data_IF_844526002375
#
_entry.id   IF_844526002375
#
_cell.length_a   1.000
_cell.length_b   1.000
_cell.length_c   1.000
_cell.angle_alpha   90.00
_cell.angle_beta   90.00
_cell.angle_gamma   90.00
#
_symmetry.space_group_name_H-M   'P 1'
#
loop_
_entity.id
_entity.type
_entity.pdbx_description
1 polymer ?
#
# COMPACT_ATOMS: atom_id res chain seq x y z
N UNK A 1 -11.39 -11.82 -11.87
CA UNK A 1 -11.75 -11.21 -11.05
C UNK A 1 -10.36 -10.39 -11.20
N UNK A 2 -10.52 -9.17 -10.65
CA UNK A 2 -9.29 -7.92 -10.54
C UNK A 2 -9.07 -8.22 -9.29
N UNK A 3 -7.54 -7.37 -9.06
CA UNK A 3 -6.75 -7.57 -8.11
C UNK A 3 -5.89 -6.06 -8.10
N UNK A 4 -6.26 -6.01 -6.69
CA UNK A 4 -5.64 -4.63 -6.30
C UNK A 4 -4.53 -4.63 -5.70
N UNK A 5 -3.04 -3.78 -5.56
CA UNK A 5 -2.31 -3.51 -4.76
C UNK A 5 -1.97 -2.55 -4.33
N UNK A 6 -2.08 -2.58 -2.32
CA UNK A 6 -1.83 -1.62 -1.85
C UNK A 6 -0.97 -1.49 -1.30
N UNK A 7 -0.36 -0.30 -1.57
CA UNK A 7 0.90 0.01 -0.68
C UNK A 7 0.54 0.29 1.12
N UNK A 8 0.81 -0.12 1.63
CA UNK A 8 0.82 0.43 3.23
C UNK A 8 2.22 0.72 3.81
N UNK A 9 2.67 1.50 4.18
CA UNK A 9 3.76 2.27 4.75
C UNK A 9 3.83 2.18 7.00
N UNK A 10 2.78 2.16 7.28
CA UNK A 10 2.73 1.94 8.97
C UNK A 10 1.65 1.25 9.15
N UNK A 11 1.44 0.50 10.64
CA UNK A 11 0.24 0.34 10.97
C UNK A 11 -0.77 1.36 11.29
N UNK A 12 -0.85 2.53 11.80
CA UNK A 12 -1.66 3.50 11.51
C UNK A 12 -2.17 3.77 10.40
N UNK A 13 -1.55 3.77 9.00
CA UNK A 13 -2.52 3.99 7.82
C UNK A 13 -3.22 2.61 7.56
N UNK A 14 -2.49 1.50 8.22
CA UNK A 14 -3.72 0.15 8.05
C UNK A 14 -4.60 0.54 8.67
N UNK A 15 -4.91 1.00 10.07
CA UNK A 15 -5.82 1.05 10.49
C UNK A 15 -6.82 2.18 10.25
N UNK A 16 -6.21 3.27 9.51
CA UNK A 16 -7.31 4.03 8.61
C UNK A 16 -7.43 3.90 7.37
N UNK A 17 -6.85 2.94 6.82
CA UNK A 17 -7.86 2.47 5.52
C UNK A 17 -8.02 0.72 5.01
N UNK A 18 -7.95 0.17 6.14
CA UNK A 18 -8.34 -1.03 5.68
C UNK A 18 -10.14 -1.40 5.59
N UNK A 19 -10.76 -0.94 6.62
CA UNK A 19 -12.26 -0.59 6.33
C UNK A 19 -12.78 -0.16 5.11
N UNK A 20 -12.22 1.03 4.75
CA UNK A 20 -12.42 1.63 3.23
C UNK A 20 -11.78 0.93 2.16
N UNK A 21 -10.68 0.45 2.59
CA UNK A 21 -10.45 -0.23 0.75
C UNK A 21 -11.00 -1.50 1.33
N UNK A 22 -12.04 -2.16 2.07
CA UNK A 22 -12.63 -3.51 2.35
C UNK A 22 -13.67 -3.02 1.37
N UNK A 23 -14.53 -2.15 1.98
CA UNK A 23 -15.62 -1.92 1.17
C UNK A 23 -15.47 -1.76 -0.38
N UNK A 24 -14.11 -1.11 -0.87
CA UNK A 24 -14.15 -0.79 -2.40
C UNK A 24 -14.25 -2.35 -3.02
N UNK A 25 -12.81 -2.96 -2.64
CA UNK A 25 -12.87 -4.44 -3.18
C UNK A 25 -13.64 -5.10 -2.86
N UNK A 26 -14.79 -5.26 -2.01
CA UNK A 26 -16.01 -5.49 -2.27
C UNK A 26 -16.74 -5.28 -3.60
N UNK A 27 -17.26 -3.88 -3.69
CA UNK A 27 -17.48 -3.42 -4.80
C UNK A 27 -17.34 -3.72 -6.01
N UNK A 28 -15.89 -3.58 -6.18
CA UNK A 28 -15.21 -4.81 -7.23
C UNK A 28 -14.91 -6.10 -7.46
N UNK A 29 -15.48 -6.69 -6.80
CA UNK A 29 -15.45 -8.30 -6.21
C UNK A 29 -13.69 -8.07 -6.47
N UNK A 30 -13.14 -7.79 -5.82
CA UNK A 30 -11.77 -7.55 -6.00
C UNK A 30 -10.92 -8.25 -4.86
N UNK A 31 -10.09 -9.17 -5.28
CA UNK A 31 -8.62 -9.28 -4.23
C UNK A 31 -7.96 -8.62 -4.06
N UNK A 32 -7.14 -8.70 -2.87
CA UNK A 32 -6.14 -7.27 -2.92
C UNK A 32 -4.95 -7.97 -2.48
N UNK A 33 -3.59 -7.38 -3.19
CA UNK A 33 -2.64 -7.23 -2.17
C UNK A 33 -2.04 -6.15 -1.50
N UNK A 34 -1.47 -6.59 -0.78
CA UNK A 34 -0.81 -5.85 0.22
C UNK A 34 0.31 -5.78 0.71
N UNK A 35 1.41 -4.63 -0.27
CA UNK A 35 2.53 -4.53 0.02
C UNK A 35 3.09 -3.57 1.09
N UNK A 36 4.24 -4.07 1.38
CA UNK A 36 5.37 -3.23 2.32
C UNK A 36 6.56 -3.11 1.72
N UNK A 37 7.34 -2.07 1.67
CA UNK A 37 8.55 -1.81 0.77
C UNK A 37 9.45 -1.73 2.66
N UNK A 38 10.04 -2.35 2.86
CA UNK A 38 11.33 -2.08 3.63
C UNK A 38 12.44 -1.63 3.10
N UNK A 39 12.79 -0.29 3.34
CA UNK A 39 14.16 0.18 2.75
C UNK A 39 15.26 0.22 3.71
N UNK A 40 16.22 -0.30 3.01
CA UNK A 40 17.94 -0.13 3.68
C UNK A 40 17.79 1.40 4.35
N UNK A 41 18.12 2.02 4.01
CA UNK A 41 18.34 3.30 4.18
C UNK A 41 17.74 4.10 5.32
N UNK A 42 17.05 3.94 6.24
CA UNK A 42 16.60 4.70 7.17
C UNK A 42 17.44 3.88 8.55
N UNK A 43 18.49 4.89 8.83
CA UNK A 43 19.38 4.61 9.10
C UNK A 43 20.08 4.17 10.36
N UNK A 44 18.61 3.97 11.84
CA UNK A 44 19.04 3.61 12.95
C UNK A 44 18.31 1.95 13.48
N UNK A 45 18.24 1.57 12.70
CA UNK A 45 16.83 0.44 12.78
C UNK A 45 17.85 -0.65 12.34
N UNK A 46 17.94 -1.94 13.20
CA UNK A 46 18.70 -3.00 12.84
C UNK A 46 17.32 -3.41 11.64
N UNK A 47 18.15 -4.14 10.58
CA UNK A 47 17.05 -4.56 9.85
C UNK A 47 16.05 -5.52 10.45
N UNK A 48 16.38 -6.43 11.10
CA UNK A 48 15.50 -7.33 11.66
C UNK A 48 14.31 -6.60 12.44
N UNK A 49 14.88 -5.42 13.06
CA UNK A 49 13.47 -4.45 13.17
C UNK A 49 12.26 -4.02 12.60
N UNK A 50 13.22 -3.58 11.17
CA UNK A 50 12.33 -2.97 10.52
C UNK A 50 11.74 -3.82 9.61
N UNK A 51 12.17 -5.13 9.38
CA UNK A 51 11.36 -6.24 8.66
C UNK A 51 10.06 -6.75 9.98
N UNK A 52 10.22 -6.90 11.41
CA UNK A 52 9.19 -7.02 11.97
C UNK A 52 7.81 -6.17 11.75
N UNK A 53 8.50 -4.72 11.59
CA UNK A 53 7.12 -3.64 11.82
C UNK A 53 6.76 -3.72 10.38
N UNK A 54 7.25 -3.98 9.55
CA UNK A 54 6.50 -4.25 8.26
C UNK A 54 5.47 -5.35 8.30
N UNK A 55 6.54 -6.72 8.72
CA UNK A 55 5.23 -7.46 8.91
C UNK A 55 4.33 -7.87 9.34
N UNK A 56 4.55 -6.87 10.66
CA UNK A 56 2.97 -6.51 11.76
C UNK A 56 2.44 -5.80 10.91
N UNK A 57 2.21 -5.06 10.39
CA UNK A 57 2.06 -3.73 9.40
C UNK A 57 1.08 -4.71 8.47
N UNK A 58 1.60 -5.56 7.72
CA UNK A 58 0.98 -6.41 6.45
C UNK A 58 -0.07 -7.31 7.26
N UNK A 59 0.10 -8.14 8.56
CA UNK A 59 -0.47 -9.11 9.34
C UNK A 59 -1.70 -8.25 9.54
N UNK A 60 -1.53 -6.98 10.46
CA UNK A 60 -3.07 -6.39 10.82
C UNK A 60 -3.77 -5.65 9.87
N UNK A 61 -3.48 -5.35 8.20
CA UNK A 61 -4.05 -4.74 7.07
C UNK A 61 -4.69 -6.46 6.80
N UNK A 62 -3.95 -7.43 6.43
CA UNK A 62 -4.72 -8.25 5.90
C UNK A 62 -5.81 -9.43 6.67
N UNK A 63 -5.19 -9.19 7.98
CA UNK A 63 -6.28 -9.48 8.96
C UNK A 63 -7.48 -8.73 8.77
N UNK A 64 -7.83 -7.80 8.74
CA UNK A 64 -8.61 -6.76 8.72
C UNK A 64 -9.36 -6.65 7.34
N UNK A 65 -9.08 -6.97 6.04
CA UNK A 65 -9.48 -7.38 5.21
C UNK A 65 -10.28 -8.76 5.47
N UNK A 66 -9.65 -10.06 5.79
CA UNK A 66 -9.87 -11.34 5.63
C UNK A 66 -11.27 -11.13 6.51
N UNK A 67 -11.11 -10.51 7.63
CA UNK A 67 -12.46 -10.16 8.57
C UNK A 67 -13.74 -9.71 8.18
N UNK A 68 -13.36 -8.77 7.01
CA UNK A 68 -14.54 -8.01 5.91
C UNK A 68 -14.98 -9.23 5.11
N UNK A 69 -14.24 -10.28 4.79
CA UNK A 69 -14.89 -10.98 3.55
C UNK A 69 -13.97 -10.86 2.37
N UNK A 70 -12.59 -9.85 2.51
CA UNK A 70 -11.91 -9.52 1.23
C UNK A 70 -10.88 -10.77 1.15
N UNK A 71 -10.31 -11.33 0.02
CA UNK A 71 -9.06 -11.67 0.32
C UNK A 71 -8.34 -11.12 -0.20
N UNK A 72 -6.98 -11.58 0.80
CA UNK A 72 -6.28 -10.41 1.10
C UNK A 72 -4.97 -11.33 1.46
N UNK A 73 -3.85 -11.14 0.45
CA UNK A 73 -2.28 -11.60 0.65
C UNK A 73 -1.33 -10.72 1.21
N UNK A 74 -0.40 -10.76 2.15
CA UNK A 74 0.60 -9.78 2.34
C UNK A 74 1.91 -10.06 1.66
N UNK A 75 2.45 -9.00 1.00
CA UNK A 75 3.84 -9.11 0.08
C UNK A 75 5.08 -8.50 1.17
N UNK A 76 5.76 -8.50 1.79
CA UNK A 76 7.06 -8.07 2.08
C UNK A 76 8.15 -8.21 0.71
N UNK A 77 8.04 -6.54 0.99
CA UNK A 77 9.28 -6.35 -0.13
C UNK A 77 10.95 -5.46 0.70
N UNK A 78 11.68 -5.74 -0.19
CA UNK A 78 12.94 -5.08 0.37
C UNK A 78 14.02 -4.01 -0.65
N UNK A 79 13.84 -3.34 -0.59
CA UNK A 79 14.00 -2.13 -2.02
C UNK A 79 14.51 -0.60 -1.42
N UNK A 80 15.98 -0.02 -2.06
CA UNK A 80 16.09 1.29 -2.02
C UNK A 80 14.97 1.99 -3.11
N UNK A 81 14.60 1.60 -3.41
CA UNK A 81 13.52 2.36 -4.36
C UNK A 81 12.09 1.96 -4.44
N UNK A 82 11.33 2.58 -3.69
CA UNK A 82 10.33 1.80 -2.82
C UNK A 82 8.64 1.76 -4.47
N UNK A 83 9.13 3.21 -5.36
CA UNK A 83 8.38 3.00 -6.23
C UNK A 83 8.06 2.44 -7.37
N UNK A 84 10.07 1.61 -7.93
CA UNK A 84 9.73 0.63 -8.55
C UNK A 84 9.45 -0.42 -8.48
N UNK A 85 10.00 -1.08 -6.46
CA UNK A 85 9.50 -2.02 -5.98
C UNK A 85 8.09 -2.67 -6.34
N UNK A 86 7.16 -1.21 -6.32
CA UNK A 86 5.37 -1.41 -6.16
C UNK A 86 5.30 -1.46 -7.49
N UNK A 87 5.36 -0.64 -8.61
CA UNK A 87 5.19 -1.12 -9.99
C UNK A 87 5.59 -2.26 -10.26
N UNK A 88 7.03 -3.02 -10.04
CA UNK A 88 7.45 -4.49 -10.47
C UNK A 88 6.43 -5.28 -9.86
N UNK A 89 5.98 -5.11 -8.66
CA UNK A 89 5.19 -6.27 -7.80
C UNK A 89 3.66 -6.14 -8.46
N UNK A 90 3.11 -4.72 -8.48
CA UNK A 90 1.81 -5.09 -9.58
C UNK A 90 2.02 -5.72 -10.60
N UNK A 91 2.68 -5.19 -11.69
CA UNK A 91 2.83 -5.87 -12.51
C UNK A 91 2.78 -7.41 -12.76
N UNK A 92 4.14 -7.96 -11.88
CA UNK A 92 4.13 -9.23 -12.07
C UNK A 92 2.89 -10.24 -11.30
N UNK A 93 2.18 -9.54 -10.32
CA UNK A 93 0.70 -10.27 -10.02
C UNK A 93 -0.36 -9.65 -10.81
N UNK A 94 -0.24 -9.06 -11.95
CA UNK A 94 -1.37 -8.52 -12.78
C UNK A 94 -2.38 -7.64 -12.13
N UNK A 95 -1.97 -6.79 -11.47
CA UNK A 95 -2.85 -6.18 -10.81
C UNK A 95 -3.54 -4.68 -11.51
N UNK A 96 -4.82 -4.52 -11.44
CA UNK A 96 -5.50 -3.56 -11.95
C UNK A 96 -5.56 -1.90 -11.86
N UNK A 97 -5.23 -2.32 -10.47
CA UNK A 97 -5.27 -0.80 -9.80
C UNK A 97 -4.24 -0.49 -8.60
N UNK A 98 -3.35 0.49 -8.30
CA UNK A 98 -2.59 0.79 -7.14
C UNK A 98 -3.37 1.20 -6.48
N UNK A 99 -3.48 1.44 -5.29
CA UNK A 99 -4.14 2.26 -4.00
C UNK A 99 -2.65 2.47 -3.26
N UNK A 100 -2.80 4.30 -3.09
CA UNK A 100 -1.87 4.65 -2.05
C UNK A 100 -2.57 5.54 -1.30
N UNK A 101 -2.42 5.15 0.36
CA UNK A 101 -3.00 6.20 0.81
C UNK A 101 -1.76 7.41 1.33
N UNK A 102 -2.66 8.45 1.21
CA UNK A 102 -2.02 10.15 1.46
C UNK A 102 -2.29 9.80 3.21
N UNK A 103 -1.79 9.86 3.93
CA UNK A 103 -1.93 9.67 4.95
C UNK A 103 -0.01 9.89 5.88
N UNK A 104 -0.47 11.16 6.70
CA UNK A 104 0.40 11.91 7.18
C UNK A 104 0.58 13.28 6.84
N UNK A 105 1.69 13.82 8.25
CA UNK A 105 2.06 15.38 7.74
C UNK A 105 3.04 15.93 6.89
N UNK A 106 2.47 16.21 5.58
CA UNK A 106 3.64 16.87 4.72
C UNK A 106 3.38 15.94 3.16
N UNK A 107 2.40 15.09 3.13
CA UNK A 107 1.90 14.76 1.92
C UNK A 107 2.00 15.10 0.83
N UNK A 108 1.51 16.85 0.43
CA UNK A 108 1.81 17.60 -0.14
C UNK A 108 2.78 17.99 -1.05
N UNK A 109 4.05 18.52 0.22
CA UNK A 109 5.21 18.84 0.38
C UNK A 109 5.91 17.49 -0.30
N UNK A 110 5.45 16.32 -0.11
CA UNK A 110 6.50 15.35 -0.31
C UNK A 110 5.83 14.85 -2.16
N UNK A 111 4.58 15.03 -2.25
CA UNK A 111 4.36 14.89 -4.06
C UNK A 111 5.54 16.16 -4.78
N UNK A 112 5.62 17.09 -3.77
CA UNK A 112 5.78 18.34 -5.03
C UNK A 112 7.73 17.71 -4.52
N UNK A 113 8.04 17.45 -4.11
CA UNK A 113 9.81 16.90 -3.64
C UNK A 113 9.86 15.46 -4.56
N UNK A 114 9.19 15.10 -5.07
CA UNK A 114 8.52 13.85 -5.57
C UNK A 114 9.49 12.40 -5.38
N UNK A 115 8.60 12.25 -3.98
CA UNK A 115 8.28 11.43 -3.21
C UNK A 115 7.82 9.57 -3.90
N UNK A 116 7.79 9.02 -3.27
CA UNK A 116 7.10 7.52 -3.68
C UNK A 116 5.98 7.54 -4.55
N UNK A 117 4.52 8.38 -3.90
CA UNK A 117 3.73 8.76 -4.73
C UNK A 117 3.37 9.38 -6.43
N UNK A 118 4.41 10.48 -5.87
CA UNK A 118 4.92 11.07 -7.52
C UNK A 118 5.50 10.40 -8.54
N UNK A 119 6.48 9.28 -7.60
CA UNK A 119 7.72 8.45 -8.95
C UNK A 119 5.92 7.41 -9.29
N UNK A 120 5.15 6.75 -8.42
CA UNK A 120 4.11 5.95 -9.17
C UNK A 120 3.64 6.65 -9.98
N UNK A 121 3.39 7.62 -9.99
CA UNK A 121 2.15 7.76 -10.95
C UNK A 121 2.88 8.17 -12.03
N UNK A 122 4.03 9.18 -11.91
CA UNK A 122 5.07 9.21 -13.41
C UNK A 122 5.20 8.30 -14.17
N UNK A 123 5.02 7.02 -13.71
CA UNK A 123 5.80 5.59 -14.23
C UNK A 123 4.87 4.64 -14.44
N UNK A 124 3.94 4.69 -13.89
CA UNK A 124 2.79 3.93 -13.77
C UNK A 124 1.94 3.70 -15.12
N UNK A 125 1.72 2.47 -15.50
CA UNK A 125 0.72 1.64 -16.56
C UNK A 125 -0.36 1.57 -16.47
N UNK A 126 -0.43 0.99 -14.65
CA UNK A 126 -1.62 0.84 -14.30
C UNK A 126 -2.23 2.35 -13.31
N UNK A 127 -3.53 2.06 -13.75
CA UNK A 127 -4.49 3.41 -12.89
C UNK A 127 -3.89 3.08 -11.18
N UNK A 128 -4.31 4.58 -10.94
CA UNK A 128 -3.54 4.88 -9.30
C UNK A 128 -4.35 5.80 -8.28
N UNK A 129 -4.63 5.07 -7.83
CA UNK A 129 -6.31 5.74 -6.68
C UNK A 129 -5.29 6.66 -5.24
N UNK A 130 -5.44 7.13 -5.39
CA UNK A 130 -4.65 8.30 -4.08
C UNK A 130 -5.75 8.02 -3.05
N UNK A 131 -5.57 7.72 -1.74
CA UNK A 131 -6.96 8.03 -0.69
C UNK A 131 -5.99 8.92 0.43
N UNK A 132 -7.30 9.46 0.49
CA UNK A 132 -6.61 10.97 1.46
C UNK A 132 -6.97 9.92 2.69
N UNK A 133 -6.40 10.80 4.08
CA UNK A 133 -6.33 9.85 5.35
C UNK A 133 -7.77 9.83 5.51
N UNK A 134 -9.23 10.35 5.24
CA UNK A 134 -10.01 10.25 6.08
C UNK A 134 -11.34 10.26 4.77
N UNK A 135 -10.73 9.41 3.89
CA UNK A 135 -11.55 8.57 3.04
C UNK A 135 -12.46 7.79 3.20
N UNK A 136 -13.58 7.51 3.17
CA UNK A 136 -14.55 6.44 3.76
C UNK A 136 -14.60 5.51 2.96
N UNK A 137 -14.44 5.27 1.76
CA UNK A 137 -14.50 4.13 0.74
C UNK A 137 -15.47 4.05 -0.67
N UNK A 138 -15.92 5.50 -0.22
CA UNK A 138 -17.35 6.20 -1.45
C UNK A 138 -16.73 6.40 -2.68
N UNK A 139 -16.95 6.37 -3.72
CA UNK A 139 -16.77 6.81 -4.87
C UNK A 139 -17.95 7.08 -5.81
#
# INVERSE_FOLDING_TARGET
MSQLLVAVSSPWASDKLAEPIADFAKRLDASVFVAHVATLQETDEHESDATQRGEQTLQLFTDRLKAAGVEAEGIMLFSDDTAKAILNTARARNCSLIVLGLTGKGVLKRLIAGDVPTNIIRSSEIPVLLCPANWDGTI
#
